data_IF_982051356727
#
_entry.id   IF_982051356727
#
_cell.length_a   1.000
_cell.length_b   1.000
_cell.length_c   1.000
_cell.angle_alpha   90.00
_cell.angle_beta   90.00
_cell.angle_gamma   90.00
#
_symmetry.space_group_name_H-M   'P 1'
#
loop_
_entity.id
_entity.type
_entity.pdbx_description
1 polymer ?
#
# COMPACT_ATOMS: atom_id res chain seq x y z
N UNK A 1 16.29 2.84 -12.07
CA UNK A 1 17.27 2.59 -12.21
C UNK A 1 18.75 2.31 -11.92
N UNK A 2 19.63 1.35 -11.76
CA UNK A 2 21.14 1.34 -11.72
C UNK A 2 21.87 0.37 -13.01
N UNK A 3 22.51 0.91 -13.47
CA UNK A 3 23.54 0.56 -14.29
C UNK A 3 24.75 0.60 -14.56
N UNK A 4 25.33 -0.81 -14.01
CA UNK A 4 26.87 -0.30 -13.82
C UNK A 4 27.90 0.11 -15.24
N UNK A 5 28.37 1.27 -15.04
CA UNK A 5 29.01 1.86 -16.49
C UNK A 5 30.53 1.02 -16.78
N UNK A 6 31.19 -0.04 -15.64
CA UNK A 6 31.96 -0.86 -15.91
C UNK A 6 31.81 -1.96 -15.13
N UNK A 7 32.83 -2.63 -15.52
CA UNK A 7 32.75 -4.55 -15.09
C UNK A 7 32.65 -4.88 -13.22
N UNK A 8 32.26 -3.35 -12.62
CA UNK A 8 31.96 -3.56 -11.10
C UNK A 8 30.96 -2.65 -11.18
N UNK A 9 29.90 -3.21 -10.41
CA UNK A 9 28.59 -2.36 -9.72
C UNK A 9 27.38 -3.68 -9.62
N UNK A 10 26.34 -3.48 -9.41
CA UNK A 10 25.12 -4.10 -9.49
C UNK A 10 24.61 -3.51 -10.54
N UNK A 11 22.98 -4.21 -11.23
CA UNK A 11 22.12 -3.88 -12.14
C UNK A 11 20.93 -3.94 -11.31
N UNK A 12 20.11 -2.98 -11.43
CA UNK A 12 18.72 -2.74 -11.23
C UNK A 12 18.06 -2.19 -12.12
N UNK A 13 16.99 -2.60 -12.18
CA UNK A 13 15.85 -2.24 -12.94
C UNK A 13 14.11 -2.47 -12.28
N UNK A 14 14.08 -1.33 -12.43
CA UNK A 14 12.69 -1.09 -11.46
C UNK A 14 11.54 -0.77 -12.73
N UNK A 15 10.78 -1.14 -12.63
CA UNK A 15 9.51 -0.60 -14.21
C UNK A 15 8.16 -0.97 -13.49
N UNK A 16 7.25 0.29 -13.71
CA UNK A 16 5.83 -0.30 -13.53
C UNK A 16 5.11 0.34 -14.23
N UNK A 17 3.55 -0.11 -14.47
CA UNK A 17 2.60 0.04 -15.32
C UNK A 17 1.53 0.41 -14.50
N UNK A 18 0.36 1.29 -14.36
CA UNK A 18 -0.55 1.45 -13.89
C UNK A 18 -1.46 1.65 -15.04
N UNK A 19 -2.57 1.27 -15.51
CA UNK A 19 -3.67 1.47 -15.88
C UNK A 19 -5.44 1.82 -15.29
N UNK A 20 -5.76 2.29 -15.88
CA UNK A 20 -7.55 2.31 -15.38
C UNK A 20 -8.22 2.04 -17.04
N UNK A 21 -8.30 0.83 -17.18
CA UNK A 21 -9.41 0.53 -18.64
C UNK A 21 -10.43 1.51 -18.50
N UNK A 22 -11.06 1.31 -17.56
CA UNK A 22 -12.43 2.10 -17.12
C UNK A 22 -12.79 2.76 -15.63
N UNK A 23 -13.53 3.63 -15.11
CA UNK A 23 -13.70 4.41 -14.83
C UNK A 23 -13.72 3.58 -13.17
N UNK A 24 -14.11 2.42 -13.05
CA UNK A 24 -13.96 1.80 -11.72
C UNK A 24 -13.09 0.47 -11.44
N UNK A 25 -11.97 0.28 -12.54
CA UNK A 25 -11.11 -0.85 -12.81
C UNK A 25 -9.92 -0.27 -12.60
N UNK A 26 -9.35 -0.36 -11.84
CA UNK A 26 -7.34 -0.07 -11.96
C UNK A 26 -6.41 -1.24 -11.99
N UNK A 27 -5.45 -1.34 -13.23
CA UNK A 27 -4.63 -2.39 -12.15
C UNK A 27 -3.23 -1.81 -12.68
N UNK A 28 -2.17 -2.37 -11.64
CA UNK A 28 -1.05 -2.09 -11.59
C UNK A 28 -0.09 -3.46 -11.97
N UNK A 29 0.95 -3.79 -12.77
CA UNK A 29 1.87 -4.01 -13.13
C UNK A 29 3.17 -3.64 -12.75
N UNK A 30 4.11 -4.01 -12.08
CA UNK A 30 5.65 -3.85 -11.48
C UNK A 30 6.51 -4.71 -11.84
N UNK A 31 7.70 -4.47 -12.06
CA UNK A 31 9.16 -5.25 -12.12
C UNK A 31 9.94 -4.58 -11.74
N UNK A 32 10.65 -5.64 -10.68
CA UNK A 32 11.77 -5.15 -10.19
C UNK A 32 13.08 -6.50 -10.43
N UNK A 33 14.12 -6.15 -11.14
CA UNK A 33 14.91 -6.43 -11.04
C UNK A 33 16.76 -6.26 -10.45
N UNK A 34 16.73 -7.06 -9.41
CA UNK A 34 18.18 -6.74 -8.89
C UNK A 34 19.68 -8.04 -9.25
N UNK A 35 20.59 -7.61 -9.64
CA UNK A 35 21.42 -8.64 -10.05
C UNK A 35 22.62 -8.19 -9.18
N UNK A 36 23.88 -9.55 -8.91
CA UNK A 36 25.23 -8.67 -8.73
C UNK A 36 25.19 -7.48 -7.65
N UNK A 37 24.15 -7.52 -6.35
CA UNK A 37 24.38 -6.75 -5.61
C UNK A 37 25.20 -7.51 -4.18
N UNK A 38 25.94 -6.48 -3.37
CA UNK A 38 26.81 -6.70 -2.36
C UNK A 38 25.98 -7.26 -1.40
N UNK A 39 24.89 -6.88 -1.34
CA UNK A 39 24.19 -6.70 0.49
C UNK A 39 22.72 -7.62 -0.17
N UNK A 40 22.38 -7.96 -0.96
CA UNK A 40 20.97 -8.48 -1.27
C UNK A 40 21.30 -9.33 -2.21
N UNK A 41 20.27 -10.63 -2.41
CA UNK A 41 20.27 -12.07 -3.59
C UNK A 41 19.78 -11.38 -4.33
N UNK A 42 20.22 -11.63 -5.51
CA UNK A 42 19.30 -11.63 -7.11
C UNK A 42 17.90 -11.85 -7.11
N UNK A 43 17.29 -11.16 -7.46
CA UNK A 43 15.62 -10.85 -7.57
C UNK A 43 15.16 -10.92 -8.94
N UNK A 44 14.48 -11.00 -9.21
CA UNK A 44 13.54 -10.74 -10.52
C UNK A 44 11.87 -10.80 -9.66
N UNK A 45 11.28 -9.93 -9.63
CA UNK A 45 9.79 -9.66 -8.74
C UNK A 45 8.78 -9.02 -9.51
N UNK A 46 8.09 -9.95 -10.06
CA UNK A 46 6.77 -8.70 -10.70
C UNK A 46 5.91 -8.83 -9.45
N UNK A 47 5.18 -7.47 -9.22
CA UNK A 47 4.22 -7.25 -8.67
C UNK A 47 3.02 -6.74 -9.66
N UNK A 48 2.10 -7.57 -9.62
CA UNK A 48 0.58 -7.98 -10.09
C UNK A 48 -0.31 -7.42 -9.01
N UNK A 49 -1.46 -6.40 -9.59
CA UNK A 49 -2.53 -6.22 -8.31
C UNK A 49 -3.68 -5.41 -9.28
N UNK A 50 -4.65 -4.99 -8.92
CA UNK A 50 -5.47 -4.38 -9.09
C UNK A 50 -6.79 -3.93 -8.43
N UNK A 51 -7.33 -2.80 -8.64
CA UNK A 51 -8.85 -2.25 -7.60
C UNK A 51 -9.98 -2.41 -8.70
N UNK A 52 -11.01 -2.95 -8.34
CA UNK A 52 -12.45 -2.68 -8.86
C UNK A 52 -13.23 -2.20 -7.86
N UNK A 53 -14.44 -1.20 -7.88
CA UNK A 53 -15.37 -0.28 -7.46
C UNK A 53 -16.30 -1.06 -8.14
N UNK A 54 -17.17 -1.83 -7.39
CA UNK A 54 -18.28 -2.66 -7.49
C UNK A 54 -19.39 -1.83 -7.68
N UNK A 55 -19.53 -0.47 -6.64
CA UNK A 55 -20.63 0.35 -6.93
C UNK A 55 -19.84 1.66 -5.75
N UNK A 56 -20.99 2.54 -5.22
CA UNK A 56 -20.45 3.74 -4.62
C UNK A 56 -19.77 3.45 -3.09
N UNK A 57 -19.90 2.31 -2.91
CA UNK A 57 -19.81 1.81 -1.34
C UNK A 57 -19.33 0.77 -1.02
N UNK A 58 -18.91 -0.05 -1.91
CA UNK A 58 -18.03 -1.49 -2.38
C UNK A 58 -16.78 -1.35 -3.01
N UNK A 59 -15.67 -1.81 -2.61
CA UNK A 59 -14.76 -2.06 -3.74
C UNK A 59 -13.90 -3.51 -3.40
N UNK A 60 -12.52 -3.99 -4.39
CA UNK A 60 -12.29 -5.18 -4.34
C UNK A 60 -11.23 -4.80 -4.35
N UNK A 61 -10.07 -5.55 -3.82
CA UNK A 61 -8.36 -4.88 -4.34
C UNK A 61 -7.86 -6.51 -4.48
N UNK A 62 -7.22 -6.98 -5.14
CA UNK A 62 -5.86 -7.89 -4.97
C UNK A 62 -4.75 -7.25 -5.42
N UNK A 63 -3.51 -7.91 -5.08
CA UNK A 63 -2.46 -7.73 -5.17
C UNK A 63 -1.50 -9.27 -4.87
N UNK A 64 -0.43 -9.49 -5.91
CA UNK A 64 0.45 -10.57 -6.14
C UNK A 64 2.02 -10.08 -6.19
N UNK A 65 2.63 -10.84 -5.42
CA UNK A 65 4.03 -10.93 -5.39
C UNK A 65 4.46 -12.19 -6.20
N UNK A 66 5.41 -12.45 -7.39
CA UNK A 66 5.75 -13.48 -7.41
C UNK A 66 7.31 -13.06 -7.81
N UNK A 67 8.05 -13.82 -7.07
CA UNK A 67 9.83 -14.09 -7.66
C UNK A 67 10.22 -15.21 -8.45
N UNK A 68 10.61 -14.91 -9.60
CA UNK A 68 10.72 -15.62 -10.56
C UNK A 68 12.00 -15.97 -10.12
N UNK A 69 12.80 -15.62 -9.27
CA UNK A 69 14.34 -16.51 -9.72
C UNK A 69 14.39 -17.74 -8.83
N UNK A 70 12.89 -17.99 -7.94
CA UNK A 70 12.72 -18.88 -7.32
C UNK A 70 11.43 -19.76 -7.42
N UNK A 71 10.72 -18.75 -8.51
CA UNK A 71 9.41 -19.79 -8.63
C UNK A 71 7.93 -19.11 -7.40
N UNK A 72 8.36 -18.67 -6.77
CA UNK A 72 7.66 -18.48 -5.63
C UNK A 72 6.72 -16.94 -5.53
N UNK A 73 5.58 -17.93 -4.79
CA UNK A 73 4.36 -16.39 -4.73
C UNK A 73 4.80 -16.33 -3.84
N UNK A 74 5.56 -15.50 -3.28
CA UNK A 74 5.85 -14.85 -2.14
C UNK A 74 4.54 -14.13 -1.20
N UNK A 75 3.71 -13.28 -1.51
CA UNK A 75 2.66 -12.15 -1.22
C UNK A 75 1.80 -12.62 -2.02
N UNK A 76 -0.09 -12.89 -1.43
CA UNK A 76 -1.01 -12.67 -1.96
C UNK A 76 -1.67 -11.84 -0.95
N UNK A 77 -2.77 -10.58 -1.22
CA UNK A 77 -3.46 -10.33 -0.59
C UNK A 77 -4.84 -9.69 -1.87
N UNK A 78 -6.31 -10.27 -1.07
CA UNK A 78 -7.20 -9.77 -1.08
C UNK A 78 -7.97 -9.03 0.05
N UNK A 79 -8.82 -8.14 -0.88
CA UNK A 79 -9.13 -7.34 0.17
C UNK A 79 -10.87 -7.08 -0.24
N UNK A 80 -11.90 -6.53 0.79
CA UNK A 80 -13.22 -6.16 0.70
C UNK A 80 -13.22 -4.85 1.43
N UNK A 81 -13.58 -3.93 0.54
CA UNK A 81 -13.29 -2.20 0.92
C UNK A 81 -14.92 -1.93 0.99
N UNK A 82 -15.40 -1.01 2.34
CA UNK A 82 -16.78 -0.55 2.33
C UNK A 82 -16.49 0.91 2.78
N UNK A 83 -17.71 1.89 2.22
CA UNK A 83 -17.50 3.32 2.40
C UNK A 83 -18.83 2.82 3.39
N UNK A 84 -18.83 3.54 4.99
CA UNK A 84 -19.82 3.28 5.59
C UNK A 84 -19.70 5.51 5.67
N UNK A 85 -20.31 6.12 4.84
CA UNK A 85 -19.99 7.19 4.90
C UNK A 85 -19.48 8.37 5.68
N UNK A 86 -19.17 8.32 6.68
CA UNK A 86 -17.87 9.10 7.46
C UNK A 86 -16.89 8.21 7.64
N UNK A 87 -16.95 6.52 7.61
CA UNK A 87 -15.47 5.80 7.54
C UNK A 87 -15.64 5.03 6.58
N UNK A 88 -14.62 4.13 6.24
CA UNK A 88 -13.96 3.67 5.50
C UNK A 88 -13.42 1.87 6.45
N UNK A 89 -13.92 1.04 5.73
CA UNK A 89 -14.11 -0.33 6.46
C UNK A 89 -13.16 -1.28 5.37
N UNK A 90 -12.24 -2.00 5.76
CA UNK A 90 -11.62 -2.96 4.87
C UNK A 90 -11.48 -4.22 6.08
N UNK A 91 -11.20 -5.19 5.04
CA UNK A 91 -11.30 -6.69 5.84
C UNK A 91 -10.62 -7.59 4.41
N UNK A 92 -9.07 -7.69 4.70
CA UNK A 92 -8.86 -9.06 3.94
C UNK A 92 -8.05 -9.80 4.24
N UNK A 93 -6.95 -10.66 3.56
CA UNK A 93 -6.55 -11.99 3.86
C UNK A 93 -5.29 -11.93 3.14
N UNK A 94 -4.07 -12.25 3.83
CA UNK A 94 -2.71 -12.29 3.28
C UNK A 94 -2.26 -13.86 3.58
N UNK A 95 -1.57 -14.38 2.39
CA UNK A 95 -1.03 -15.20 2.17
C UNK A 95 0.74 -15.16 1.92
N UNK A 96 1.47 -15.84 2.78
CA UNK A 96 2.81 -15.56 2.63
C UNK A 96 3.92 -16.01 2.65
N UNK A 97 4.40 -16.99 1.65
CA UNK A 97 5.73 -17.84 1.49
C UNK A 97 6.96 -17.28 1.86
N UNK A 98 7.64 -17.63 2.97
CA UNK A 98 9.23 -16.97 3.47
C UNK A 98 9.79 -18.12 3.76
N UNK A 99 10.33 -18.75 2.18
CA UNK A 99 11.18 -19.61 2.11
C UNK A 99 10.86 -20.82 2.45
N UNK A 100 9.60 -21.17 1.77
CA UNK A 100 8.92 -22.82 2.32
C UNK A 100 7.97 -22.72 3.40
N UNK A 101 7.81 -21.60 3.97
CA UNK A 101 6.96 -21.72 5.43
C UNK A 101 5.88 -20.83 4.52
N UNK A 102 4.41 -21.23 4.92
CA UNK A 102 3.50 -20.75 4.26
C UNK A 102 2.91 -19.65 6.09
N UNK A 103 2.32 -18.47 5.56
CA UNK A 103 1.76 -17.51 6.87
C UNK A 103 0.60 -17.43 5.97
N UNK A 104 -0.45 -17.23 7.34
CA UNK A 104 -1.85 -17.02 6.90
C UNK A 104 -2.37 -15.84 7.96
N UNK A 105 -3.05 -14.55 7.27
CA UNK A 105 -3.60 -13.75 7.98
C UNK A 105 -4.13 -12.58 7.89
N UNK A 106 -4.71 -12.50 8.76
CA UNK A 106 -6.08 -11.13 8.23
C UNK A 106 -5.99 -10.02 8.93
N UNK A 107 -6.52 -8.73 7.71
CA UNK A 107 -6.38 -7.51 8.01
C UNK A 107 -7.48 -6.58 8.08
N UNK A 108 -7.63 -6.45 9.40
CA UNK A 108 -8.87 -4.85 9.04
C UNK A 108 -8.28 -4.08 9.43
N UNK A 109 -8.87 -2.96 9.04
CA UNK A 109 -8.66 -1.56 8.66
C UNK A 109 -10.07 -0.95 9.16
N UNK A 110 -9.98 0.32 9.60
CA UNK A 110 -11.08 1.26 9.49
C UNK A 110 -10.36 3.02 9.85
N UNK A 111 -11.06 3.43 9.25
CA UNK A 111 -10.38 4.71 9.04
C UNK A 111 -12.06 5.85 8.83
N UNK A 112 -11.21 7.16 9.85
CA UNK A 112 -12.47 8.18 10.23
C UNK A 112 -12.16 9.38 8.89
N UNK A 113 -13.13 9.71 8.50
CA UNK A 113 -13.02 10.74 6.99
C UNK A 113 -13.03 11.96 7.37
N UNK A 114 -13.77 11.79 8.18
CA UNK A 114 -14.53 13.26 8.91
C UNK A 114 -14.15 13.24 10.52
N UNK A 115 -13.36 13.62 10.77
CA UNK A 115 -13.16 14.10 12.25
C UNK A 115 -13.72 15.28 12.54
N UNK A 116 -14.45 15.58 13.71
CA UNK A 116 -14.98 16.60 14.29
C UNK A 116 -14.39 17.43 14.71
N UNK A 117 -14.78 18.66 13.93
CA UNK A 117 -13.84 19.68 14.35
C UNK A 117 -14.04 20.58 15.61
N UNK A 118 -13.55 19.31 16.76
CA UNK A 118 -13.51 20.77 17.92
C UNK A 118 -12.74 22.10 18.05
N UNK A 119 -13.69 22.83 18.14
CA UNK A 119 -13.26 24.64 18.26
C UNK A 119 -13.44 24.33 19.97
N UNK A 120 -12.11 24.73 20.85
CA UNK A 120 -11.42 24.71 21.72
C UNK A 120 -11.56 26.49 21.31
N UNK A 121 -12.86 27.05 22.41
CA UNK A 121 -12.84 28.76 22.43
C UNK A 121 -12.39 28.63 23.65
N UNK A 122 -10.93 29.36 23.68
CA UNK A 122 -9.52 29.76 24.27
C UNK A 122 -10.69 31.46 24.02
N UNK A 123 -11.36 31.94 24.71
CA UNK A 123 -11.63 33.03 25.23
C UNK A 123 -10.83 33.59 25.71
N UNK A 124 -9.39 34.01 25.69
CA UNK A 124 -8.58 35.23 26.60
C UNK A 124 -9.18 36.17 26.24
N UNK A 125 -9.75 36.89 27.49
CA UNK A 125 -9.63 38.27 27.88
C UNK A 125 -8.88 38.58 28.84
N UNK A 126 -7.78 39.69 28.13
CA UNK A 126 -7.11 40.31 28.46
C UNK A 126 -7.64 41.60 29.48
N UNK A 127 -8.40 41.97 29.42
CA UNK A 127 -9.07 42.97 29.91
C UNK A 127 -9.19 42.86 31.24
N UNK A 128 -9.30 42.14 32.13
CA UNK A 128 -9.66 41.51 33.54
C UNK A 128 -7.68 41.85 34.42
N UNK A 129 -7.25 42.34 33.78
CA UNK A 129 -5.80 42.34 34.89
C UNK A 129 -5.16 44.27 34.81
N UNK A 130 -6.25 44.53 35.47
CA UNK A 130 -5.65 46.14 36.33
C UNK A 130 -7.40 46.64 36.69
N UNK A 131 -7.55 46.64 37.11
CA UNK A 131 -8.35 47.54 38.43
C UNK A 131 -8.48 46.85 40.07
N UNK A 132 -7.91 47.30 40.26
CA UNK A 132 -8.53 46.85 42.29
C UNK A 132 -7.32 46.97 43.16
N UNK A 133 -7.99 47.63 44.04
CA UNK A 133 -7.99 48.90 45.00
C UNK A 133 -7.13 49.71 44.81
#
# INVERSE_FOLDING_TARGET
SQIPAFDKGFTEVNTSVVVQPIANLQFNVGHRYLNNNPSFLDSSLFVVGGYYRLDENWGVGAQEVYEEATGVLEEQRYSVYRDLTNWVASFGAVIRDNAGVKEYGVLFTVTLKAFPKFGFDLNFDPAGAGQGP
#
